data_IF_314087436627
#
_entry.id   IF_314087436627
#
_cell.length_a   1.000
_cell.length_b   1.000
_cell.length_c   1.000
_cell.angle_alpha   90.00
_cell.angle_beta   90.00
_cell.angle_gamma   90.00
#
_symmetry.space_group_name_H-M   'P 1'
#
loop_
_entity.id
_entity.type
_entity.pdbx_description
1 polymer ?
#
# COMPACT_ATOMS: atom_id res chain seq x y z
N UNK A 1 8.63 -13.61 4.68
CA UNK A 1 8.97 -15.26 4.55
C UNK A 1 10.17 -15.09 3.67
N UNK A 2 11.26 -15.56 3.31
CA UNK A 2 11.97 -16.06 2.33
C UNK A 2 11.58 -17.35 1.84
N UNK A 3 10.79 -17.56 0.54
CA UNK A 3 11.28 -18.55 -0.05
C UNK A 3 12.08 -18.94 -0.68
N UNK A 4 12.69 -20.24 -0.41
CA UNK A 4 14.16 -20.65 -1.02
C UNK A 4 13.93 -22.14 -1.64
N UNK A 5 13.97 -22.17 -3.32
CA UNK A 5 13.53 -23.50 -4.00
C UNK A 5 15.02 -23.96 -3.86
N UNK A 6 15.36 -24.97 -3.58
CA UNK A 6 17.09 -25.73 -3.83
C UNK A 6 16.54 -26.99 -4.72
N UNK A 7 16.48 -27.33 -5.86
CA UNK A 7 16.35 -28.12 -6.98
C UNK A 7 17.05 -29.32 -6.66
N UNK A 8 18.87 -28.64 -6.07
CA UNK A 8 19.86 -30.19 -6.26
C UNK A 8 19.38 -30.98 -4.51
N UNK A 9 19.18 -32.00 -4.38
CA UNK A 9 19.20 -32.87 -3.47
C UNK A 9 20.74 -33.07 -2.74
N UNK A 10 21.44 -33.07 -3.35
CA UNK A 10 23.12 -32.99 -2.44
C UNK A 10 23.29 -32.03 -1.69
N UNK A 11 22.75 -30.45 -2.22
CA UNK A 11 23.38 -29.46 -1.64
C UNK A 11 21.74 -29.36 -0.45
N UNK A 12 21.01 -29.56 -0.42
CA UNK A 12 19.95 -29.72 0.18
C UNK A 12 20.17 -30.82 1.96
N UNK A 13 20.70 -31.97 1.05
CA UNK A 13 21.82 -32.59 2.56
C UNK A 13 22.62 -31.74 2.69
N UNK A 14 23.38 -31.40 1.92
CA UNK A 14 24.67 -30.42 3.00
C UNK A 14 24.38 -29.29 3.87
N UNK A 15 22.91 -28.45 3.61
CA UNK A 15 22.25 -27.71 4.55
C UNK A 15 21.94 -28.32 5.41
N UNK A 16 21.20 -29.14 5.64
CA UNK A 16 20.67 -30.48 6.71
C UNK A 16 21.75 -30.56 7.49
N UNK A 17 22.94 -31.35 6.42
CA UNK A 17 23.54 -31.27 7.71
C UNK A 17 24.79 -30.40 8.39
N UNK A 18 24.59 -29.34 8.56
CA UNK A 18 24.73 -27.98 8.87
C UNK A 18 24.02 -27.22 9.81
N UNK A 19 22.94 -27.79 9.87
CA UNK A 19 21.89 -27.66 10.39
C UNK A 19 21.93 -28.77 11.64
N UNK A 20 21.79 -30.08 11.53
CA UNK A 20 22.24 -30.83 12.46
C UNK A 20 23.09 -31.16 13.08
N UNK A 21 24.18 -30.51 12.67
CA UNK A 21 25.63 -30.35 13.53
C UNK A 21 25.09 -28.69 14.52
N UNK A 22 24.06 -28.45 14.31
CA UNK A 22 24.01 -27.33 14.79
C UNK A 22 24.87 -25.28 14.90
N UNK A 23 25.32 -25.67 13.26
CA UNK A 23 26.04 -24.55 12.92
C UNK A 23 25.38 -23.80 12.00
N UNK A 24 25.52 -22.78 11.74
CA UNK A 24 24.54 -21.64 11.52
C UNK A 24 24.45 -21.42 10.08
N UNK A 25 23.58 -21.17 9.54
CA UNK A 25 23.70 -20.93 7.47
C UNK A 25 23.35 -19.89 7.57
N UNK A 26 24.40 -19.01 6.40
CA UNK A 26 24.26 -17.54 5.68
C UNK A 26 23.29 -17.89 4.41
N UNK A 27 22.63 -17.10 4.69
CA UNK A 27 22.12 -16.69 3.47
C UNK A 27 22.01 -15.59 2.50
N UNK A 28 22.85 -15.89 1.59
CA UNK A 28 23.14 -14.16 0.82
C UNK A 28 21.89 -13.87 -0.02
N UNK A 29 20.84 -12.66 0.60
CA UNK A 29 20.10 -12.73 -0.50
C UNK A 29 20.36 -11.94 -1.20
N UNK A 30 21.35 -10.50 -1.63
CA UNK A 30 21.70 -9.90 -2.75
C UNK A 30 22.34 -10.56 -3.95
N UNK A 31 23.54 -11.40 -3.62
CA UNK A 31 24.05 -12.32 -3.99
C UNK A 31 23.43 -13.83 -4.57
N UNK A 32 21.96 -14.21 -3.66
CA UNK A 32 21.72 -15.40 -4.25
C UNK A 32 22.30 -16.72 -3.56
N UNK A 33 23.24 -16.73 -3.01
CA UNK A 33 24.17 -17.59 -2.02
C UNK A 33 24.02 -17.99 -1.14
N UNK A 34 23.87 -19.72 -0.40
CA UNK A 34 23.87 -20.13 0.81
C UNK A 34 25.32 -20.81 1.20
N UNK A 35 25.82 -19.85 1.91
CA UNK A 35 27.00 -20.09 2.46
C UNK A 35 27.39 -21.59 3.95
N UNK A 36 27.89 -21.91 4.44
CA UNK A 36 27.87 -22.57 5.61
C UNK A 36 28.77 -22.14 6.64
N UNK A 37 28.55 -21.97 7.62
CA UNK A 37 29.23 -21.26 9.26
C UNK A 37 31.21 -20.69 8.68
N UNK A 38 31.56 -21.47 7.93
CA UNK A 38 33.02 -21.45 7.77
C UNK A 38 32.95 -20.88 6.04
N UNK A 39 32.12 -19.97 6.04
CA UNK A 39 31.67 -19.10 4.57
C UNK A 39 31.81 -19.66 3.22
N UNK A 40 31.90 -21.35 3.21
CA UNK A 40 32.55 -21.82 1.77
C UNK A 40 30.67 -21.85 1.29
N UNK A 41 30.63 -21.08 -0.02
CA UNK A 41 29.62 -21.50 -0.91
C UNK A 41 28.99 -22.95 -0.97
N UNK A 42 27.83 -23.20 -0.39
CA UNK A 42 27.71 -24.55 -0.91
C UNK A 42 26.56 -24.65 -2.32
N UNK A 43 25.48 -23.69 -2.64
CA UNK A 43 24.85 -23.37 -3.71
C UNK A 43 24.37 -22.19 -3.80
N UNK A 44 23.97 -21.92 -4.57
CA UNK A 44 23.23 -20.54 -5.58
C UNK A 44 21.65 -20.69 -5.32
N UNK A 45 20.59 -20.35 -5.28
CA UNK A 45 19.56 -19.78 -5.01
C UNK A 45 18.53 -19.08 -6.33
N UNK A 46 17.12 -19.44 -6.51
CA UNK A 46 16.91 -18.37 -7.52
C UNK A 46 15.19 -17.74 -6.83
N UNK A 47 15.11 -15.98 -6.34
CA UNK A 47 14.21 -15.45 -6.07
C UNK A 47 13.65 -14.47 -7.27
N UNK A 48 12.13 -14.79 -7.40
CA UNK A 48 11.03 -13.48 -7.92
C UNK A 48 11.77 -12.19 -7.91
N UNK A 49 12.26 -11.59 -8.49
CA UNK A 49 12.61 -9.88 -8.54
C UNK A 49 12.27 -8.83 -7.60
N UNK A 50 11.12 -8.69 -7.73
CA UNK A 50 10.33 -8.15 -7.23
C UNK A 50 9.90 -8.53 -5.64
N UNK A 51 10.20 -9.79 -5.42
CA UNK A 51 10.47 -10.19 -3.58
C UNK A 51 11.87 -10.26 -3.27
N UNK A 52 12.54 -10.29 -4.14
CA UNK A 52 14.25 -10.05 -3.63
C UNK A 52 14.11 -8.07 -3.54
N UNK A 53 13.56 -7.50 -4.22
CA UNK A 53 13.70 -5.67 -4.03
C UNK A 53 12.70 -5.95 -2.60
N UNK A 54 11.64 -5.93 -2.28
CA UNK A 54 10.97 -5.94 -1.27
C UNK A 54 11.73 -6.59 -0.04
N UNK A 55 12.31 -7.55 -0.02
CA UNK A 55 13.34 -7.97 1.16
C UNK A 55 14.34 -7.22 0.99
N UNK A 56 14.68 -6.91 0.24
CA UNK A 56 15.89 -6.24 0.39
C UNK A 56 15.96 -4.65 0.90
N UNK A 57 15.01 -4.13 0.74
CA UNK A 57 14.52 -2.68 0.84
C UNK A 57 13.51 -2.79 1.73
N UNK A 58 13.42 -4.07 2.63
CA UNK A 58 12.22 -3.99 3.53
C UNK A 58 10.75 -3.21 3.34
N UNK A 59 10.23 -3.32 2.28
CA UNK A 59 8.95 -3.00 1.64
C UNK A 59 8.01 -3.76 1.84
N UNK A 60 7.02 -3.63 2.93
CA UNK A 60 5.80 -4.03 2.63
C UNK A 60 4.81 -3.89 1.71
N UNK A 61 3.26 -4.54 1.74
CA UNK A 61 2.29 -4.00 0.98
C UNK A 61 2.02 -2.05 1.27
N UNK A 62 1.97 -1.99 2.19
CA UNK A 62 2.04 -0.38 2.98
C UNK A 62 3.07 0.19 2.47
N UNK A 63 4.38 0.22 2.67
CA UNK A 63 5.65 0.18 1.78
C UNK A 63 5.71 0.79 0.13
N UNK A 64 5.08 -0.46 -0.53
CA UNK A 64 5.07 -0.46 -1.48
C UNK A 64 3.62 0.83 -1.75
N UNK A 65 2.43 1.02 -1.59
CA UNK A 65 1.45 1.97 -1.12
C UNK A 65 2.35 3.57 -1.05
N UNK A 66 3.17 3.81 -0.37
CA UNK A 66 3.86 4.93 0.18
C UNK A 66 4.60 5.48 -1.21
N UNK A 67 5.31 4.41 -2.09
CA UNK A 67 6.04 4.80 -3.22
C UNK A 67 5.27 5.46 -4.13
N UNK A 68 4.40 5.35 -4.19
CA UNK A 68 3.34 5.95 -4.91
C UNK A 68 2.63 7.29 -4.41
N UNK A 69 3.02 8.02 -3.20
CA UNK A 69 2.70 9.00 -2.45
C UNK A 69 2.53 10.46 -3.84
N UNK A 70 2.81 10.63 -4.78
CA UNK A 70 2.53 11.85 -5.73
C UNK A 70 0.84 11.17 -6.40
N UNK A 71 0.65 10.08 -6.53
CA UNK A 71 -0.29 9.33 -6.79
C UNK A 71 -1.29 9.35 -5.99
N UNK A 72 -1.49 9.26 -4.58
CA UNK A 72 -2.38 9.23 -3.82
C UNK A 72 -2.63 11.04 -3.43
N UNK A 73 -1.54 11.78 -3.49
CA UNK A 73 -1.51 13.26 -3.45
C UNK A 73 -2.51 13.99 -4.14
N UNK A 74 -2.25 13.04 -5.74
CA UNK A 74 -2.62 13.66 -7.21
C UNK A 74 -4.02 13.18 -7.21
N UNK A 75 -4.77 11.94 -6.48
CA UNK A 75 -6.09 11.32 -6.46
C UNK A 75 -6.68 12.04 -5.64
N UNK A 76 -5.96 11.99 -4.02
CA UNK A 76 -6.73 13.24 -3.11
C UNK A 76 -7.01 14.37 -3.48
N UNK A 77 -6.58 15.06 -4.21
CA UNK A 77 -6.64 16.86 -4.70
C UNK A 77 -7.66 16.43 -5.72
N UNK A 78 -7.96 15.41 -6.17
CA UNK A 78 -9.46 15.25 -7.48
C UNK A 78 -10.50 14.97 -6.97
N UNK A 79 -9.99 14.00 -5.79
CA UNK A 79 -11.49 13.58 -4.74
C UNK A 79 -11.62 14.57 -3.99
N UNK A 80 -11.30 15.50 -3.28
CA UNK A 80 -11.89 16.90 -2.76
C UNK A 80 -12.15 18.05 -3.68
N UNK A 81 -12.25 17.98 -4.85
CA UNK A 81 -12.70 18.54 -5.92
C UNK A 81 -14.20 18.13 -6.12
N UNK A 82 -14.14 16.70 -6.23
CA UNK A 82 -15.93 16.43 -7.31
C UNK A 82 -16.63 15.71 -6.33
N UNK A 83 -16.28 15.17 -4.76
CA UNK A 83 -16.62 15.05 -3.74
C UNK A 83 -16.46 15.86 -2.24
N UNK A 84 -16.48 16.78 -2.31
CA UNK A 84 -15.78 17.77 -1.43
C UNK A 84 -16.89 17.40 0.30
N UNK A 85 -17.61 16.86 -0.16
CA UNK A 85 -18.51 16.04 1.35
C UNK A 85 -17.98 14.75 1.68
N UNK A 86 -16.87 14.21 1.21
CA UNK A 86 -16.01 12.87 1.68
C UNK A 86 -15.27 13.27 2.22
N UNK A 87 -14.87 14.58 2.46
CA UNK A 87 -13.51 15.17 3.04
C UNK A 87 -13.65 15.22 4.46
N UNK A 88 -14.39 14.88 5.28
CA UNK A 88 -14.57 14.48 6.79
C UNK A 88 -14.65 16.40 7.36
N UNK A 89 -13.22 16.93 7.21
CA UNK A 89 -13.06 18.11 7.79
C UNK A 89 -13.82 19.28 7.66
N UNK A 90 -13.68 19.51 6.09
CA UNK A 90 -14.96 20.41 5.63
C UNK A 90 -16.18 20.63 5.91
N UNK A 91 -16.55 19.67 6.34
CA UNK A 91 -17.74 19.28 7.77
C UNK A 91 -17.66 19.67 9.04
N UNK A 92 -16.64 19.77 9.61
CA UNK A 92 -16.35 20.21 10.84
C UNK A 92 -15.42 21.24 11.40
N UNK A 93 -14.76 21.90 10.23
CA UNK A 93 -14.33 23.06 10.45
C UNK A 93 -15.16 24.41 11.08
N UNK A 94 -15.20 24.38 11.93
CA UNK A 94 -16.07 25.27 12.49
C UNK A 94 -14.45 26.07 13.17
N UNK A 95 -14.14 27.12 12.46
CA UNK A 95 -13.56 28.66 13.39
C UNK A 95 -14.20 29.13 13.28
N UNK A 96 -14.96 30.00 14.34
CA UNK A 96 -15.59 31.30 14.58
C UNK A 96 -16.66 31.83 13.70
N UNK A 97 -17.93 32.33 14.77
CA UNK A 97 -19.56 32.48 13.98
C UNK A 97 -20.33 32.19 12.48
N UNK A 98 -21.30 31.88 12.75
CA UNK A 98 -22.17 31.84 11.78
C UNK A 98 -22.31 30.29 11.60
N UNK A 99 -23.68 29.61 11.08
CA UNK A 99 -23.85 28.61 11.31
C UNK A 99 -23.90 28.00 9.65
N UNK A 100 -22.60 28.45 8.79
CA UNK A 100 -22.93 28.26 7.21
C UNK A 100 -21.87 27.36 6.94
N UNK A 101 -22.55 26.25 6.19
CA UNK A 101 -21.68 25.44 5.58
C UNK A 101 -20.78 25.70 4.21
N UNK A 102 -19.68 25.53 4.21
CA UNK A 102 -19.16 25.86 2.84
C UNK A 102 -19.22 26.32 1.81
N UNK A 103 -20.61 25.09 1.50
CA UNK A 103 -20.99 24.39 0.36
C UNK A 103 -22.76 25.87 0.18
N UNK A 104 -22.53 26.76 -0.36
CA UNK A 104 -23.35 27.82 -0.48
C UNK A 104 -24.97 26.48 -0.81
N UNK A 105 -26.22 26.30 0.16
CA UNK A 105 -27.10 26.04 -0.31
C UNK A 105 -27.74 26.06 -1.77
N UNK A 106 -27.73 25.39 -2.64
CA UNK A 106 -28.60 25.87 -4.23
C UNK A 106 -29.83 26.32 -3.87
N UNK A 107 -30.37 27.19 -3.84
CA UNK A 107 -31.79 27.74 -4.01
C UNK A 107 -32.95 26.41 -4.69
N UNK A 108 -33.60 26.11 -4.00
CA UNK A 108 -34.88 24.88 -4.53
C UNK A 108 -35.72 25.56 -5.88
N UNK A 109 -35.62 25.21 -7.12
CA UNK A 109 -36.55 25.97 -8.30
C UNK A 109 -38.10 25.88 -7.61
N UNK A 110 -38.67 27.32 -7.95
CA UNK A 110 -39.53 27.70 -7.63
C UNK A 110 -40.65 27.61 -8.63
N UNK A 111 -42.03 27.39 -8.32
CA UNK A 111 -43.48 27.76 -9.56
C UNK A 111 -43.05 29.09 -10.21
N UNK A 112 -44.46 29.37 -10.81
CA UNK A 112 -44.33 30.90 -11.18
C UNK A 112 -45.76 30.93 -10.33
N UNK A 113 -45.81 30.21 -9.17
CA UNK A 113 -47.04 31.01 -7.60
C UNK A 113 -45.82 31.30 -7.10
N UNK A 114 -44.65 31.48 -7.17
CA UNK A 114 -43.98 30.75 -5.65
C UNK A 114 -43.50 30.45 -4.55
N UNK A 115 -44.32 28.90 -4.77
CA UNK A 115 -43.83 27.87 -4.00
C UNK A 115 -42.95 26.89 -4.27
N UNK A 116 -42.39 26.58 -3.58
CA UNK A 116 -41.10 25.56 -3.65
C UNK A 116 -41.80 24.22 -4.26
N UNK A 117 -40.84 23.78 -5.47
CA UNK A 117 -41.13 22.34 -6.01
C UNK A 117 -40.32 21.62 -4.88
N UNK A 118 -41.63 21.06 -4.32
CA UNK A 118 -40.67 19.74 -3.72
C UNK A 118 -40.90 18.27 -3.62
N UNK A 119 -41.52 17.94 -5.13
CA UNK A 119 -41.37 16.58 -5.83
C UNK A 119 -40.83 16.98 -7.15
N UNK A 120 -40.48 15.37 -7.83
CA UNK A 120 -39.62 15.96 -8.96
C UNK A 120 -40.31 15.76 -10.62
N UNK A 121 -42.03 16.05 -10.22
CA UNK A 121 -42.89 15.57 -11.32
C UNK A 121 -43.77 16.80 -10.82
N UNK A 122 -43.59 17.82 -10.58
CA UNK A 122 -44.51 18.86 -10.63
C UNK A 122 -43.64 20.05 -12.18
N UNK A 123 -44.21 19.39 -12.99
CA UNK A 123 -43.74 20.42 -14.31
C UNK A 123 -44.62 21.44 -14.78
#
# INVERSE_FOLDING_TARGET
MLPIIVSNKDDLEAIAAEARAGRDVEIDLPNQLIKNATGYTICSFDVEEFRKHCLVNGLDDIGLTMQMDDKISEYERRMSKQTPWLDGTAYLKRKGRSNQLAAKPVPVPKTNRGETKTEPLEW
#
